data_IF_553784336788
#
_entry.id   IF_553784336788
#
_cell.length_a   1.000
_cell.length_b   1.000
_cell.length_c   1.000
_cell.angle_alpha   90.00
_cell.angle_beta   90.00
_cell.angle_gamma   90.00
#
_symmetry.space_group_name_H-M   'P 1'
#
loop_
_entity.id
_entity.type
_entity.pdbx_description
1 polymer ?
#
# COMPACT_ATOMS: atom_id res chain seq x y z
N UNK A 1 18.03 26.23 30.56
CA UNK A 1 17.37 27.01 29.12
C UNK A 1 17.42 25.67 28.04
N UNK A 2 15.92 25.34 28.29
CA UNK A 2 16.17 24.40 26.84
C UNK A 2 15.33 25.27 25.67
N UNK A 3 16.25 25.28 24.46
CA UNK A 3 15.50 26.13 23.33
C UNK A 3 14.51 24.99 23.08
N UNK A 4 13.25 24.37 23.27
CA UNK A 4 12.30 23.43 23.09
C UNK A 4 11.45 24.47 21.97
N UNK A 5 11.72 24.12 20.71
CA UNK A 5 11.23 24.23 19.85
C UNK A 5 10.17 23.94 19.55
N UNK A 6 8.96 24.94 19.94
CA UNK A 6 7.44 24.84 19.52
C UNK A 6 7.13 24.44 18.46
N UNK A 7 6.80 23.28 18.76
CA UNK A 7 5.90 22.63 17.13
C UNK A 7 4.76 23.68 16.77
N UNK A 8 4.89 23.91 15.72
CA UNK A 8 4.60 25.04 15.20
C UNK A 8 3.28 24.70 15.08
N UNK A 9 2.02 25.94 15.20
CA UNK A 9 0.76 25.54 15.48
C UNK A 9 0.06 25.10 14.10
N UNK A 10 -0.11 24.65 13.77
CA UNK A 10 -0.74 23.58 12.41
C UNK A 10 -1.65 23.57 12.78
N UNK A 11 -3.06 23.81 13.68
CA UNK A 11 -4.62 23.01 13.96
C UNK A 11 -5.33 22.53 13.32
N UNK A 12 -4.66 22.10 11.89
CA UNK A 12 -5.22 21.20 10.96
C UNK A 12 -4.15 20.19 10.37
N UNK A 13 -3.57 20.05 11.12
CA UNK A 13 -3.16 18.57 10.83
C UNK A 13 -3.14 17.59 10.78
N UNK A 14 -4.45 16.66 10.36
CA UNK A 14 -4.85 15.31 10.23
C UNK A 14 -5.45 15.09 11.66
N UNK A 15 -6.97 15.57 12.00
CA UNK A 15 -7.77 15.01 13.31
C UNK A 15 -7.70 13.75 13.24
N UNK A 16 -7.70 13.62 14.00
CA UNK A 16 -7.44 11.63 14.34
C UNK A 16 -8.73 11.01 13.68
N UNK A 17 -10.28 11.66 13.18
CA UNK A 17 -10.53 10.73 12.19
C UNK A 17 -9.81 10.28 10.81
N UNK A 18 -8.68 11.60 10.08
CA UNK A 18 -7.82 11.45 9.10
C UNK A 18 -6.62 10.00 9.54
N UNK A 19 -6.37 10.14 10.90
CA UNK A 19 -5.55 9.23 11.27
C UNK A 19 -6.16 7.56 11.19
N UNK A 20 -7.19 7.67 11.77
CA UNK A 20 -8.22 6.23 11.57
C UNK A 20 -8.76 6.08 9.97
N UNK A 21 -8.92 6.96 9.23
CA UNK A 21 -9.31 6.35 7.74
C UNK A 21 -8.19 5.83 7.40
N UNK A 22 -7.24 6.73 7.11
CA UNK A 22 -5.90 6.46 6.33
C UNK A 22 -5.59 4.90 6.96
N UNK A 23 -5.52 4.14 8.25
CA UNK A 23 -5.07 3.33 8.80
C UNK A 23 -5.90 2.05 8.22
N UNK A 24 -7.28 2.60 8.11
CA UNK A 24 -8.10 1.74 7.57
C UNK A 24 -8.07 1.40 6.39
N UNK A 25 -8.13 2.60 5.76
CA UNK A 25 -7.95 2.03 4.38
C UNK A 25 -6.43 1.43 4.16
N UNK A 26 -5.66 1.47 4.51
CA UNK A 26 -4.24 0.55 4.31
C UNK A 26 -4.24 -0.37 4.62
N UNK A 27 -5.09 -1.11 5.63
CA UNK A 27 -5.56 -1.59 6.08
C UNK A 27 -6.02 -2.38 4.71
N UNK A 28 -7.03 -1.98 4.50
CA UNK A 28 -7.98 -3.00 3.66
C UNK A 28 -7.16 -3.10 2.28
N UNK A 29 -6.32 -1.96 1.90
CA UNK A 29 -5.26 -2.00 0.82
C UNK A 29 -4.44 -3.04 1.03
N UNK A 30 -3.81 -3.50 2.14
CA UNK A 30 -2.60 -4.50 2.43
C UNK A 30 -3.27 -5.79 2.47
N UNK A 31 -4.50 -5.93 2.90
CA UNK A 31 -5.41 -7.14 2.76
C UNK A 31 -6.27 -7.52 1.43
N UNK A 32 -5.80 -6.76 0.72
CA UNK A 32 -7.25 -6.51 -0.95
C UNK A 32 -6.22 -8.00 -2.39
N UNK A 33 -5.01 -7.88 -1.87
CA UNK A 33 -3.88 -8.40 -2.88
C UNK A 33 -4.60 -10.34 -2.58
N UNK A 34 -4.80 -10.42 -0.55
CA UNK A 34 -4.87 -11.76 -0.55
C UNK A 34 -6.56 -11.75 -0.67
N UNK A 35 -7.26 -11.24 -0.60
CA UNK A 35 -8.93 -11.63 -1.45
C UNK A 35 -9.00 -11.45 -3.03
N UNK A 36 -8.29 -10.73 -3.53
CA UNK A 36 -8.15 -11.05 -5.18
C UNK A 36 -7.76 -12.00 -5.24
N UNK A 37 -6.53 -12.83 -5.44
CA UNK A 37 -6.01 -14.34 -5.34
C UNK A 37 -7.07 -15.73 -4.50
N UNK A 38 -7.69 -15.05 -3.83
CA UNK A 38 -8.61 -16.52 -3.21
C UNK A 38 -9.63 -16.17 -3.85
N UNK A 39 -10.30 -14.67 -4.16
CA UNK A 39 -11.69 -15.15 -5.29
C UNK A 39 -11.30 -15.42 -6.60
N UNK A 40 -10.09 -15.18 -7.06
CA UNK A 40 -9.63 -15.55 -8.41
C UNK A 40 -9.78 -17.22 -8.31
N UNK A 41 -8.85 -18.11 -6.91
CA UNK A 41 -9.08 -19.11 -7.45
C UNK A 41 -10.04 -20.00 -6.79
N UNK A 42 -11.31 -19.30 -6.07
CA UNK A 42 -12.58 -19.77 -5.81
C UNK A 42 -13.46 -19.75 -7.49
N UNK A 43 -13.24 -18.91 -8.13
CA UNK A 43 -14.08 -18.51 -9.67
C UNK A 43 -13.11 -19.73 -10.93
N UNK A 44 -11.83 -19.93 -10.13
CA UNK A 44 -11.16 -20.44 -11.28
C UNK A 44 -11.59 -22.14 -10.61
N UNK A 45 -11.66 -22.65 -9.54
CA UNK A 45 -11.96 -23.63 -9.25
C UNK A 45 -13.71 -24.20 -9.73
N UNK A 46 -14.40 -23.47 -8.98
CA UNK A 46 -15.99 -23.74 -9.45
C UNK A 46 -16.09 -23.72 -10.85
N UNK A 47 -15.48 -22.42 -12.09
CA UNK A 47 -16.21 -22.17 -13.41
C UNK A 47 -15.36 -22.32 -14.42
N UNK A 48 -13.88 -22.94 -14.25
CA UNK A 48 -12.67 -23.63 -14.98
C UNK A 48 -13.44 -25.12 -15.01
N UNK A 49 -13.80 -25.54 -16.57
CA UNK A 49 -13.75 -26.68 -16.58
C UNK A 49 -12.38 -27.54 -16.83
N UNK A 50 -11.62 -27.81 -15.44
CA UNK A 50 -10.25 -28.83 -15.30
C UNK A 50 -10.11 -29.80 -14.84
N UNK A 51 -9.78 -30.58 -15.83
CA UNK A 51 -9.75 -31.89 -15.12
C UNK A 51 -9.16 -32.02 -13.68
N UNK A 52 -9.43 -33.51 -13.01
CA UNK A 52 -8.95 -33.23 -11.68
C UNK A 52 -7.72 -33.27 -10.98
N UNK A 53 -6.94 -33.54 -11.98
CA UNK A 53 -5.44 -33.69 -11.72
C UNK A 53 -4.45 -32.16 -11.34
N UNK A 54 -5.58 -31.48 -12.55
CA UNK A 54 -5.24 -29.98 -12.47
C UNK A 54 -5.61 -28.96 -11.44
N UNK A 55 -6.61 -29.46 -10.57
CA UNK A 55 -7.28 -29.07 -9.43
C UNK A 55 -6.03 -29.57 -8.27
N UNK A 56 -5.74 -30.91 -8.08
CA UNK A 56 -4.98 -30.59 -7.00
C UNK A 56 -3.76 -29.35 -7.34
N UNK A 57 -3.03 -29.68 -8.65
CA UNK A 57 -1.98 -29.01 -9.00
C UNK A 57 -1.89 -27.55 -8.78
N UNK A 58 -3.91 -26.43 -8.95
CA UNK A 58 -4.21 -25.84 -8.76
C UNK A 58 -4.31 -25.09 -6.98
N UNK A 59 -4.82 -26.08 -6.32
CA UNK A 59 -4.66 -25.87 -5.05
C UNK A 59 -2.96 -25.81 -4.41
N UNK A 60 -2.04 -26.69 -4.67
CA UNK A 60 -1.00 -26.76 -4.29
C UNK A 60 -0.10 -25.45 -4.93
N UNK A 61 -0.70 -24.74 -6.23
CA UNK A 61 -0.06 -23.71 -6.40
C UNK A 61 -0.70 -21.68 -6.34
N UNK A 62 -2.04 -22.31 -5.53
CA UNK A 62 -2.32 -21.46 -4.67
C UNK A 62 -1.84 -21.11 -2.71
N UNK A 63 -1.86 -22.21 -2.68
CA UNK A 63 -1.45 -22.38 -1.44
C UNK A 63 0.03 -21.60 -1.51
N UNK A 64 1.37 -22.37 -2.34
CA UNK A 64 2.24 -21.78 -2.66
C UNK A 64 2.56 -19.92 -2.56
N UNK A 65 1.58 -19.50 -4.17
CA UNK A 65 1.16 -18.18 -3.60
C UNK A 65 0.54 -17.65 -2.68
N UNK A 66 0.24 -18.17 -2.00
CA UNK A 66 -0.22 -17.41 -0.38
C UNK A 66 1.08 -17.02 0.27
N UNK A 67 1.66 -18.14 0.47
CA UNK A 67 2.82 -18.22 1.63
C UNK A 67 3.96 -17.40 0.53
N UNK A 68 3.74 -16.74 -0.51
CA UNK A 68 5.05 -15.91 -0.78
C UNK A 68 5.38 -14.93 -0.26
N UNK A 69 6.80 -14.83 -0.15
CA UNK A 69 6.87 -13.37 1.16
C UNK A 69 6.39 -12.40 0.80
N UNK A 70 6.36 -12.19 -0.17
CA UNK A 70 5.94 -10.75 -0.77
C UNK A 70 4.09 -10.88 0.37
N UNK A 71 3.16 -11.81 -0.01
CA UNK A 71 1.67 -11.99 -0.05
C UNK A 71 1.66 -11.73 1.80
N UNK A 72 2.85 -12.56 2.56
CA UNK A 72 2.93 -12.49 3.48
C UNK A 72 3.19 -11.44 4.68
N UNK A 73 4.42 -10.65 4.26
CA UNK A 73 4.59 -9.49 4.29
C UNK A 73 3.52 -8.04 4.29
N UNK A 74 2.43 -8.34 2.91
CA UNK A 74 1.30 -7.30 3.05
C UNK A 74 0.42 -7.86 4.29
N UNK A 75 0.21 -9.28 4.40
CA UNK A 75 -0.69 -9.53 5.72
C UNK A 75 0.01 -8.97 6.91
N UNK A 76 1.14 -8.88 7.11
CA UNK A 76 1.73 -8.39 8.45
C UNK A 76 1.75 -6.73 8.57
N UNK A 77 1.48 -6.48 7.00
CA UNK A 77 1.27 -4.47 7.40
C UNK A 77 0.21 -4.36 7.24
N UNK A 78 -0.57 -4.97 6.91
CA UNK A 78 -2.75 -5.03 7.25
C UNK A 78 -2.40 -4.86 8.94
N UNK A 79 -2.04 -5.81 9.28
CA UNK A 79 -2.52 -6.36 10.80
C UNK A 79 -1.51 -5.05 11.79
N UNK A 80 -0.59 -4.10 11.21
CA UNK A 80 -0.51 -3.43 11.96
C UNK A 80 -0.89 -2.25 11.46
N UNK A 81 -1.53 -1.84 9.97
CA UNK A 81 -2.29 -0.94 10.33
C UNK A 81 -3.62 -1.15 10.98
N UNK A 82 -4.23 -2.21 11.47
CA UNK A 82 -5.43 -2.42 12.45
C UNK A 82 -4.90 -1.96 13.56
N UNK A 83 -3.32 -2.37 13.93
CA UNK A 83 -3.24 -2.27 15.66
C UNK A 83 -3.34 -0.68 15.57
N UNK A 84 -2.36 -0.08 14.96
CA UNK A 84 -2.33 1.33 14.72
C UNK A 84 -4.05 1.97 15.06
N UNK A 85 -4.43 1.49 13.99
CA UNK A 85 -6.28 2.19 14.03
C UNK A 85 -6.85 1.70 15.40
N UNK A 86 -6.47 0.78 16.19
CA UNK A 86 -7.43 0.33 17.48
C UNK A 86 -6.43 1.19 18.12
N UNK A 87 -5.39 1.69 18.13
CA UNK A 87 -4.33 2.75 19.05
C UNK A 87 -4.60 4.42 18.60
N UNK A 88 -5.19 4.49 17.41
CA UNK A 88 -5.73 5.79 17.37
C UNK A 88 -7.14 6.14 17.74
N UNK A 89 -7.77 5.46 17.58
CA UNK A 89 -9.14 5.09 17.79
C UNK A 89 -9.13 4.91 19.92
N UNK A 90 -8.62 4.32 20.14
CA UNK A 90 -7.97 4.04 22.15
C UNK A 90 -7.46 5.68 22.44
N UNK A 91 -6.89 6.27 21.91
CA UNK A 91 -5.92 7.69 22.06
C UNK A 91 -4.96 7.41 22.98
N UNK A 92 -4.50 5.88 22.39
CA UNK A 92 -2.84 5.61 22.82
C UNK A 92 -2.01 6.28 22.50
N UNK A 93 -1.49 7.31 21.91
CA UNK A 93 -0.49 8.42 21.64
C UNK A 93 0.89 7.89 21.69
N UNK A 94 1.54 7.70 23.13
CA UNK A 94 2.66 7.16 23.53
C UNK A 94 2.80 5.73 23.18
N UNK A 95 1.77 4.92 22.87
CA UNK A 95 2.11 3.32 22.14
C UNK A 95 1.87 3.93 20.80
N UNK A 96 1.53 4.59 20.04
CA UNK A 96 1.34 4.84 18.63
C UNK A 96 2.87 5.43 18.19
N UNK A 97 3.63 5.86 19.11
CA UNK A 97 5.08 6.23 18.45
C UNK A 97 6.05 5.72 18.14
N UNK A 98 6.15 4.28 18.39
CA UNK A 98 7.16 3.21 17.76
C UNK A 98 6.19 2.37 16.84
N UNK A 99 4.96 2.49 16.26
CA UNK A 99 4.20 2.45 15.17
C UNK A 99 4.32 3.09 14.42
N UNK A 100 5.06 4.68 14.18
CA UNK A 100 5.45 5.17 13.51
C UNK A 100 6.49 4.74 12.30
N UNK A 101 7.71 4.49 13.32
CA UNK A 101 8.60 3.45 13.14
C UNK A 101 8.72 2.26 12.29
N UNK A 102 7.36 1.39 12.54
CA UNK A 102 7.29 0.31 12.01
C UNK A 102 6.12 0.99 10.29
N UNK A 103 5.85 2.10 10.27
CA UNK A 103 5.11 3.06 9.41
C UNK A 103 5.69 3.21 8.16
N UNK A 104 7.25 4.12 8.81
CA UNK A 104 8.09 4.38 8.10
C UNK A 104 9.00 2.98 7.54
N UNK A 105 9.23 2.20 7.93
CA UNK A 105 10.01 0.80 7.42
C UNK A 105 8.86 -0.16 6.29
N UNK A 106 7.36 0.32 6.47
CA UNK A 106 6.63 -0.39 5.58
C UNK A 106 6.89 0.51 4.28
N UNK A 107 6.62 1.86 4.40
CA UNK A 107 6.60 2.68 3.23
C UNK A 107 7.84 2.57 2.32
N UNK A 108 9.39 2.21 3.18
CA UNK A 108 10.54 2.15 2.41
C UNK A 108 10.85 0.68 1.71
N UNK A 109 9.89 -0.35 2.37
CA UNK A 109 9.94 -1.40 1.73
C UNK A 109 8.58 -1.30 0.56
N UNK A 110 7.44 -0.44 0.53
CA UNK A 110 6.95 -0.23 -0.59
C UNK A 110 7.37 0.81 -1.38
N UNK A 111 8.19 1.53 -1.58
CA UNK A 111 9.53 2.17 -2.28
C UNK A 111 10.14 0.93 -2.90
N UNK A 112 10.74 0.21 -2.81
CA UNK A 112 11.65 -0.66 -2.94
C UNK A 112 10.70 -1.55 -3.95
N UNK A 113 9.52 -1.73 -3.63
CA UNK A 113 8.59 -3.03 -3.85
C UNK A 113 8.17 -1.62 -5.58
N UNK A 114 7.89 -0.97 -5.38
CA UNK A 114 7.72 0.04 -5.96
C UNK A 114 9.08 0.33 -7.60
N UNK A 115 9.80 0.27 -7.08
CA UNK A 115 10.61 0.00 -8.02
C UNK A 115 11.30 -1.13 -9.17
N UNK A 116 11.16 -2.40 -7.82
CA UNK A 116 11.42 -3.23 -9.03
C UNK A 116 10.32 -3.44 -9.73
N UNK A 117 9.12 -3.48 -9.51
CA UNK A 117 7.86 -3.39 -10.56
C UNK A 117 8.16 -2.48 -11.52
N UNK A 118 8.14 -1.09 -11.35
CA UNK A 118 8.62 -0.34 -12.44
C UNK A 118 10.06 -0.80 -13.19
N UNK A 119 10.94 -1.36 -12.91
CA UNK A 119 12.13 -2.00 -13.51
C UNK A 119 11.33 -2.89 -14.15
N UNK A 120 10.46 -4.15 -13.89
CA UNK A 120 10.35 -4.94 -14.72
C UNK A 120 9.28 -4.91 -15.59
N UNK A 121 8.54 -3.60 -15.50
CA UNK A 121 7.59 -3.34 -16.36
C UNK A 121 7.94 -2.52 -17.48
N UNK A 122 9.36 -1.61 -16.97
CA UNK A 122 10.14 -1.21 -17.75
C UNK A 122 10.88 -1.90 -19.16
N UNK A 123 11.30 -2.87 -18.51
CA UNK A 123 11.84 -4.32 -19.36
C UNK A 123 10.80 -5.44 -20.11
N UNK A 124 10.21 -5.46 -19.41
CA UNK A 124 8.79 -5.76 -20.61
C UNK A 124 8.52 -5.64 -21.47
N UNK A 125 8.72 -3.74 -21.64
CA UNK A 125 7.94 -2.88 -22.36
C UNK A 125 9.13 -2.87 -23.51
N UNK A 126 10.24 -2.96 -22.74
CA UNK A 126 11.60 -2.86 -23.89
C UNK A 126 11.84 -4.27 -24.83
N UNK A 127 11.14 -5.34 -23.96
CA UNK A 127 12.17 -6.38 -24.60
C UNK A 127 10.55 -7.10 -25.09
N UNK A 128 9.51 -7.07 -25.53
CA UNK A 128 8.38 -7.17 -26.27
C UNK A 128 8.71 -6.64 -28.02
N UNK A 129 8.64 -8.01 -28.60
CA UNK A 129 8.37 -8.06 -29.97
C UNK A 129 6.79 -7.74 -29.96
N UNK A 130 6.51 -7.40 -31.18
CA UNK A 130 5.39 -6.33 -31.42
C UNK A 130 4.01 -7.09 -31.42
N UNK A 131 3.81 -8.05 -30.87
CA UNK A 131 2.91 -9.34 -30.84
C UNK A 131 1.92 -9.09 -29.86
N UNK A 132 1.43 -8.39 -28.91
CA UNK A 132 -0.29 -7.83 -28.43
C UNK A 132 -0.81 -8.37 -29.49
N UNK A 133 -1.10 -7.85 -30.20
CA UNK A 133 -2.32 -7.54 -31.05
C UNK A 133 -2.49 -9.15 -32.27
N UNK A 134 -1.59 -9.90 -32.20
CA UNK A 134 -1.71 -11.33 -32.78
C UNK A 134 -2.88 -11.78 -31.63
N UNK A 135 -3.89 -11.84 -30.53
CA UNK A 135 -4.77 -12.39 -29.82
C UNK A 135 -5.79 -11.48 -30.51
N UNK A 136 -5.85 -9.84 -31.08
CA UNK A 136 -7.32 -9.39 -31.12
C UNK A 136 -7.15 -9.12 -32.91
N UNK A 137 -8.35 -10.34 -33.16
CA UNK A 137 -8.54 -10.67 -34.92
C UNK A 137 -8.40 -9.48 -35.88
N UNK A 138 -9.62 -9.49 -37.01
CA UNK A 138 -9.06 -8.64 -37.71
C UNK A 138 -9.89 -7.32 -37.33
N UNK A 139 -8.32 -6.78 -36.57
CA UNK A 139 -8.12 -5.56 -36.35
C UNK A 139 -7.00 -4.92 -37.94
N UNK A 140 -7.38 -3.54 -38.59
CA UNK A 140 -6.60 -3.15 -39.23
C UNK A 140 -5.31 -2.77 -38.80
N UNK A 141 -4.63 -3.04 -39.75
CA UNK A 141 -3.04 -3.08 -39.56
C UNK A 141 -2.72 -2.03 -39.09
N UNK A 142 -3.08 -1.07 -39.61
CA UNK A 142 -2.82 0.97 -38.79
C UNK A 142 -3.21 1.06 -37.44
N UNK A 143 -4.25 0.42 -37.31
CA UNK A 143 -4.82 0.42 -36.04
C UNK A 143 -4.23 -0.54 -34.79
N UNK A 144 -4.08 -1.44 -35.57
CA UNK A 144 -3.00 -2.27 -34.88
C UNK A 144 -1.44 -1.80 -34.39
N UNK A 145 -0.99 -1.61 -35.31
CA UNK A 145 0.53 -1.12 -35.47
C UNK A 145 0.51 0.63 -34.32
N UNK A 146 -0.66 1.50 -34.79
CA UNK A 146 -0.85 2.77 -33.50
C UNK A 146 -1.00 1.83 -32.28
N UNK A 147 -2.26 1.05 -31.91
CA UNK A 147 -1.93 0.55 -30.75
C UNK A 147 -1.52 0.09 -29.76
N UNK A 148 -0.27 -0.96 -30.59
CA UNK A 148 0.87 -1.57 -29.95
C UNK A 148 1.94 -0.67 -29.90
N UNK A 149 1.89 0.40 -30.32
CA UNK A 149 3.32 1.47 -29.93
C UNK A 149 2.47 2.79 -28.90
N UNK A 150 1.08 2.64 -28.64
CA UNK A 150 0.81 3.46 -27.60
C UNK A 150 0.34 3.23 -26.38
N UNK A 151 -0.07 1.44 -26.67
CA UNK A 151 -0.83 0.69 -25.20
C UNK A 151 0.84 0.51 -24.46
N UNK A 152 1.94 0.20 -24.49
CA UNK A 152 2.93 -0.16 -23.58
C UNK A 152 3.27 1.12 -22.56
N UNK A 153 3.49 2.36 -23.80
CA UNK A 153 3.46 3.35 -23.44
C UNK A 153 2.51 3.88 -21.57
N UNK A 154 1.27 4.15 -22.33
CA UNK A 154 0.12 4.26 -21.38
C UNK A 154 0.29 3.60 -20.41
N UNK A 155 0.56 2.03 -20.32
CA UNK A 155 0.58 1.27 -19.46
C UNK A 155 1.82 1.36 -18.21
N UNK A 156 2.68 1.79 -18.81
CA UNK A 156 4.02 2.31 -18.23
C UNK A 156 3.63 3.82 -17.37
N UNK A 157 2.94 4.55 -17.49
CA UNK A 157 2.47 5.80 -17.61
C UNK A 157 1.50 5.21 -16.38
N UNK A 158 0.52 4.43 -16.81
CA UNK A 158 -0.39 4.33 -15.34
C UNK A 158 0.10 3.69 -14.27
N UNK A 159 0.94 2.27 -14.75
CA UNK A 159 1.77 2.01 -13.64
C UNK A 159 2.48 2.74 -12.33
N UNK A 160 2.93 3.83 -13.54
CA UNK A 160 4.17 4.87 -12.57
C UNK A 160 3.22 5.69 -11.84
N UNK A 161 1.90 6.13 -11.87
CA UNK A 161 0.86 6.86 -11.50
C UNK A 161 0.52 6.11 -10.03
N UNK A 162 -0.02 5.04 -10.67
CA UNK A 162 -0.85 4.14 -9.49
C UNK A 162 0.23 3.32 -8.31
N UNK A 163 1.55 3.49 -8.72
CA UNK A 163 2.53 2.95 -7.93
C UNK A 163 3.39 4.15 -7.13
N UNK A 164 3.41 5.08 -7.64
CA UNK A 164 4.59 5.94 -7.35
C UNK A 164 3.52 7.29 -6.74
N UNK A 165 2.15 7.93 -6.54
CA UNK A 165 1.13 8.54 -5.77
C UNK A 165 0.88 7.79 -4.70
N UNK A 166 0.35 6.65 -4.63
CA UNK A 166 -0.16 5.72 -3.35
C UNK A 166 1.25 5.96 -2.31
N UNK A 167 2.52 6.06 -2.52
CA UNK A 167 3.59 6.00 -2.09
C UNK A 167 3.79 7.14 -1.69
N UNK A 168 3.95 8.30 -2.66
CA UNK A 168 4.45 9.80 -1.98
C UNK A 168 3.08 9.67 -0.75
N UNK A 169 1.90 9.83 -0.97
CA UNK A 169 0.66 10.02 0.02
C UNK A 169 0.79 9.54 1.23
N UNK A 170 1.51 8.22 0.81
CA UNK A 170 1.45 7.29 2.38
C UNK A 170 3.08 8.07 3.08
N UNK A 171 3.69 8.55 2.26
CA UNK A 171 5.18 8.93 3.26
C UNK A 171 4.67 10.24 3.60
N UNK A 172 3.72 11.12 3.34
CA UNK A 172 3.38 12.51 3.38
C UNK A 172 2.45 12.26 5.08
N UNK A 173 1.11 11.49 4.75
CA UNK A 173 0.55 10.91 6.25
C UNK A 173 1.25 10.59 7.02
N UNK A 174 2.55 9.67 6.80
CA UNK A 174 3.57 9.55 7.98
C UNK A 174 4.20 10.66 8.77
N UNK A 175 4.62 11.46 8.20
CA UNK A 175 5.26 12.77 8.48
C UNK A 175 4.19 13.47 8.95
N UNK A 176 2.64 13.64 8.52
CA UNK A 176 1.81 14.62 9.71
C UNK A 176 1.12 13.86 10.56
N UNK A 177 1.09 12.64 10.60
CA UNK A 177 0.87 11.76 12.16
C UNK A 177 1.97 11.93 12.60
N UNK A 178 3.23 11.78 12.38
CA UNK A 178 4.44 12.38 13.37
C UNK A 178 3.92 13.67 14.42
N UNK A 179 4.01 14.73 13.34
CA UNK A 179 3.53 15.85 14.13
C UNK A 179 2.67 16.11 14.68
N UNK A 180 1.56 15.34 14.25
CA UNK A 180 0.39 15.75 15.31
C UNK A 180 0.86 14.97 16.71
N UNK A 181 1.11 13.66 16.71
CA UNK A 181 1.41 12.80 18.10
C UNK A 181 2.66 13.70 18.71
N UNK A 182 3.34 14.09 18.11
CA UNK A 182 4.61 15.04 18.97
C UNK A 182 3.62 16.50 20.02
N UNK A 183 2.79 17.02 19.03
CA UNK A 183 2.01 18.00 19.60
C UNK A 183 1.18 17.64 20.60
N UNK A 184 0.34 16.36 20.52
CA UNK A 184 -0.44 16.12 21.51
C UNK A 184 -0.08 15.60 22.80
N UNK A 185 1.42 15.05 22.45
CA UNK A 185 2.00 14.38 23.64
C UNK A 185 2.72 16.29 24.58
N UNK A 186 3.42 16.44 24.11
CA UNK A 186 3.77 18.07 24.29
C UNK A 186 2.58 18.64 24.86
N UNK A 187 1.20 19.08 24.62
CA UNK A 187 0.21 19.37 25.05
C UNK A 187 -0.40 18.99 26.26
N UNK A 188 -0.16 17.14 26.05
CA UNK A 188 -0.59 16.53 27.55
C UNK A 188 0.11 17.45 28.71
N UNK A 189 1.94 16.87 28.44
CA UNK A 189 2.69 17.02 29.20
C UNK A 189 2.81 18.56 29.88
N UNK A 190 2.31 19.74 29.24
CA UNK A 190 1.74 21.19 29.32
C UNK A 190 1.21 21.29 30.72
N UNK A 191 -0.12 20.31 30.76
CA UNK A 191 -1.25 20.40 31.17
C UNK A 191 -0.66 19.92 32.68
N UNK A 192 0.33 18.56 32.74
CA UNK A 192 0.02 18.07 34.06
C UNK A 192 1.46 19.02 34.52
N UNK A 193 2.68 20.20 34.02
CA UNK A 193 3.35 21.08 34.82
C UNK A 193 2.78 22.28 35.34
N UNK A 194 1.53 22.33 34.84
CA UNK A 194 0.62 23.72 35.16
C UNK A 194 -0.26 23.38 36.41
N UNK A 195 -0.99 21.54 36.71
CA UNK A 195 -1.13 21.06 37.89
C UNK A 195 -0.45 20.95 39.11
N UNK A 196 1.05 20.77 39.10
CA UNK A 196 1.54 20.54 39.88
C UNK A 196 2.58 21.91 40.61
N UNK A 197 1.64 22.72 40.09
CA UNK A 197 2.53 24.47 40.43
C UNK A 197 1.35 25.13 41.21
N UNK A 198 0.28 24.74 41.63
CA UNK A 198 -0.84 25.06 42.46
C UNK A 198 -0.34 24.28 43.69
#
# INVERSE_FOLDING_TARGET
MANLKQPSVFCCLLPRPGIMLFTFLSAVYAFSGVFAMTAGFVFAYFYMPLPDTAKEGMFFKFASNLFKLNTVVDVFCGLIYVYAFILAYKRKWKAFEPVLYVFLAIALYGGYSMLCTIKENYLVALNRDDSITDKFGDMDDDHKESFNRWFPRLLVVTTLILSVMPWLIQVYLIKQIRSYIKYVLYKKDEKYVSSSSE
#
